data_IF_816014373666
#
_entry.id   IF_816014373666
#
_cell.length_a   1.000
_cell.length_b   1.000
_cell.length_c   1.000
_cell.angle_alpha   90.00
_cell.angle_beta   90.00
_cell.angle_gamma   90.00
#
_symmetry.space_group_name_H-M   'P 1'
#
loop_
_entity.id
_entity.type
_entity.pdbx_description
1 polymer ?
#
# COMPACT_ATOMS: atom_id res chain seq x y z
N UNK A 1 -10.08 5.69 8.71
CA UNK A 1 -9.77 3.67 8.37
C UNK A 1 -11.12 3.03 9.59
N UNK A 2 -12.04 2.13 9.48
CA UNK A 2 -12.56 1.48 10.19
C UNK A 2 -11.96 0.17 10.70
N UNK A 3 -12.15 -0.44 11.41
CA UNK A 3 -11.78 -1.82 11.94
C UNK A 3 -11.75 -2.57 10.91
N UNK A 4 -12.89 -3.36 9.80
CA UNK A 4 -12.87 -4.16 9.27
C UNK A 4 -11.79 -4.03 8.17
N UNK A 5 -11.76 -2.71 7.61
CA UNK A 5 -10.53 -2.03 6.74
C UNK A 5 -8.98 -2.67 7.21
N UNK A 6 -8.66 -2.25 8.84
CA UNK A 6 -7.38 -2.51 9.80
C UNK A 6 -7.64 -3.88 9.46
N UNK A 7 -8.19 -4.68 9.94
CA UNK A 7 -7.71 -6.52 10.30
C UNK A 7 -7.74 -6.81 9.04
N UNK A 8 -8.17 -6.67 8.16
CA UNK A 8 -8.02 -7.37 6.49
C UNK A 8 -6.57 -6.63 6.35
N UNK A 9 -6.26 -5.64 6.67
CA UNK A 9 -4.76 -5.10 6.33
C UNK A 9 -3.96 -5.54 7.00
N UNK A 10 -4.22 -6.28 8.05
CA UNK A 10 -3.37 -6.78 9.25
C UNK A 10 -2.69 -5.27 10.17
N UNK A 11 -3.64 -4.40 10.05
CA UNK A 11 -2.94 -3.43 10.81
C UNK A 11 -3.46 -3.35 12.35
N UNK A 12 -3.80 -4.76 12.82
CA UNK A 12 -4.88 -4.36 13.92
C UNK A 12 -4.86 -6.40 14.17
N UNK A 13 -5.51 -6.73 15.33
CA UNK A 13 -5.80 -7.79 15.49
C UNK A 13 -7.08 -8.00 15.75
N UNK A 14 -7.84 -8.89 15.49
CA UNK A 14 -9.32 -9.18 16.00
C UNK A 14 -10.03 -8.60 17.39
N UNK A 15 -9.17 -9.08 18.04
CA UNK A 15 -9.09 -8.33 19.63
C UNK A 15 -9.56 -6.38 19.63
N UNK A 16 -8.87 -6.07 19.01
CA UNK A 16 -8.97 -4.90 19.01
C UNK A 16 -10.35 -4.01 18.90
N UNK A 17 -11.42 -5.30 18.35
CA UNK A 17 -12.69 -4.56 18.06
C UNK A 17 -13.37 -4.48 19.57
N UNK A 18 -12.94 -5.20 20.29
CA UNK A 18 -13.76 -4.66 21.97
C UNK A 18 -13.63 -3.29 22.37
N UNK A 19 -12.30 -2.56 21.67
CA UNK A 19 -12.12 -1.48 22.02
C UNK A 19 -12.32 -0.48 20.86
N UNK A 20 -12.34 -0.76 19.87
CA UNK A 20 -13.37 -0.14 18.89
C UNK A 20 -14.76 0.33 19.34
N UNK A 21 -15.24 -0.86 20.11
CA UNK A 21 -16.65 -0.59 20.68
C UNK A 21 -16.96 0.19 21.80
N UNK A 22 -15.83 -0.28 22.48
CA UNK A 22 -15.89 0.60 23.84
C UNK A 22 -15.56 1.95 23.51
N UNK A 23 -14.40 2.76 22.53
CA UNK A 23 -14.66 3.92 22.23
C UNK A 23 -16.10 4.54 21.23
N UNK A 24 -16.72 3.59 20.46
CA UNK A 24 -18.15 4.01 20.03
C UNK A 24 -18.87 4.23 20.98
N UNK A 25 -19.02 3.89 22.44
CA UNK A 25 -20.10 4.01 23.11
C UNK A 25 -19.71 5.50 24.22
N UNK A 26 -18.53 5.45 24.13
CA UNK A 26 -18.03 6.85 24.81
C UNK A 26 -18.13 7.95 23.97
N UNK A 27 -17.95 7.91 22.62
CA UNK A 27 -18.26 8.80 21.94
C UNK A 27 -19.50 9.65 22.10
N UNK A 28 -19.78 11.18 22.20
CA UNK A 28 -20.55 12.06 22.11
C UNK A 28 -20.85 12.45 20.73
N UNK A 29 -20.68 12.15 19.88
CA UNK A 29 -20.72 12.57 18.74
C UNK A 29 -21.59 11.75 17.82
N UNK A 30 -22.29 12.11 17.00
CA UNK A 30 -23.52 11.33 16.40
C UNK A 30 -22.54 10.80 15.42
N UNK A 31 -22.21 9.14 15.29
CA UNK A 31 -21.14 8.78 14.85
C UNK A 31 -21.64 7.53 14.05
N UNK A 32 -22.90 7.79 13.57
CA UNK A 32 -23.80 6.62 12.98
C UNK A 32 -24.06 5.27 13.70
N UNK A 33 -24.01 4.22 12.95
CA UNK A 33 -24.35 2.44 14.14
C UNK A 33 -23.32 2.43 14.50
N UNK A 34 -23.09 1.38 15.42
CA UNK A 34 -22.25 0.46 15.56
C UNK A 34 -21.11 -0.41 14.21
N UNK A 35 -22.59 -0.92 13.51
CA UNK A 35 -22.07 -1.27 12.25
C UNK A 35 -21.33 -0.59 11.40
N UNK A 36 -21.47 0.69 10.94
CA UNK A 36 -21.24 1.65 10.11
C UNK A 36 -19.78 2.13 10.52
N UNK A 37 -19.37 2.46 11.92
CA UNK A 37 -18.22 2.50 12.77
C UNK A 37 -17.07 1.34 12.62
N UNK A 38 -18.03 0.23 12.84
CA UNK A 38 -17.27 -1.17 12.47
C UNK A 38 -16.29 -1.20 11.05
N UNK A 39 -17.70 -0.59 9.75
CA UNK A 39 -17.00 -0.94 8.67
C UNK A 39 -18.00 -2.41 7.94
N UNK A 40 -18.99 -3.18 8.58
CA UNK A 40 -19.91 -4.36 8.20
C UNK A 40 -20.42 -4.15 7.48
N UNK A 41 -21.04 -4.81 6.66
CA UNK A 41 -22.59 -4.73 6.04
C UNK A 41 -23.42 -5.29 6.89
N UNK A 42 -24.82 -5.51 6.47
CA UNK A 42 -25.76 -5.72 7.35
C UNK A 42 -25.86 -7.17 7.81
N UNK A 43 -25.30 -8.50 6.69
CA UNK A 43 -25.35 -9.37 6.80
C UNK A 43 -24.15 -10.03 7.66
N UNK A 44 -22.87 -9.36 7.27
CA UNK A 44 -21.62 -9.68 8.23
C UNK A 44 -22.00 -9.12 10.28
N UNK A 45 -22.71 -8.07 10.20
CA UNK A 45 -22.91 -7.39 11.47
C UNK A 45 -23.86 -8.55 11.90
N UNK A 46 -25.13 -9.07 11.42
CA UNK A 46 -25.91 -10.21 11.87
C UNK A 46 -24.89 -11.46 12.07
N UNK A 47 -24.06 -11.61 11.30
CA UNK A 47 -23.17 -13.29 11.50
C UNK A 47 -22.26 -12.61 12.59
N UNK A 48 -21.58 -11.31 12.93
CA UNK A 48 -20.88 -11.09 14.01
C UNK A 48 -21.54 -11.15 15.58
N UNK A 49 -22.70 -11.01 15.22
CA UNK A 49 -23.82 -11.06 16.80
C UNK A 49 -23.78 -12.72 17.11
N UNK A 50 -23.94 -13.41 16.53
CA UNK A 50 -24.64 -14.46 16.19
C UNK A 50 -23.93 -15.78 16.19
N UNK A 51 -22.27 -15.48 15.59
CA UNK A 51 -21.10 -16.39 15.52
C UNK A 51 -20.13 -16.38 16.58
N UNK A 52 -19.15 -17.41 16.65
CA UNK A 52 -18.14 -17.56 17.43
C UNK A 52 -17.31 -16.73 16.81
N UNK A 53 -16.64 -15.62 17.45
CA UNK A 53 -15.71 -14.84 17.24
C UNK A 53 -14.37 -15.11 16.15
N UNK A 54 -14.38 -15.75 16.50
CA UNK A 54 -12.83 -17.13 15.57
C UNK A 54 -13.46 -17.46 14.74
N UNK A 55 -14.96 -17.92 14.19
CA UNK A 55 -15.24 -18.05 13.34
C UNK A 55 -15.18 -17.26 11.79
N UNK A 56 -16.11 -15.58 12.75
CA UNK A 56 -16.29 -15.29 12.45
C UNK A 56 -15.55 -13.53 12.06
N UNK A 57 -14.22 -13.61 12.41
CA UNK A 57 -12.87 -13.60 12.32
C UNK A 57 -12.11 -14.21 10.61
N UNK A 58 -12.19 -15.86 11.00
CA UNK A 58 -11.93 -16.35 9.51
C UNK A 58 -12.41 -15.82 8.41
N UNK A 59 -14.31 -15.53 8.47
CA UNK A 59 -14.78 -15.30 7.51
C UNK A 59 -14.54 -13.92 6.90
N UNK A 60 -13.99 -12.59 7.77
CA UNK A 60 -13.51 -11.76 7.37
C UNK A 60 -12.08 -11.74 6.39
N UNK A 61 -11.61 -13.11 7.48
CA UNK A 61 -9.70 -13.16 6.57
C UNK A 61 -9.98 -13.25 5.20
N UNK A 62 -11.24 -14.54 4.88
CA UNK A 62 -11.22 -14.56 3.54
C UNK A 62 -11.23 -13.47 2.04
N UNK A 63 -11.80 -12.49 2.62
CA UNK A 63 -11.69 -10.87 1.85
C UNK A 63 -10.06 -10.99 1.76
N UNK A 64 -8.91 -11.03 2.61
CA UNK A 64 -7.51 -10.78 3.12
C UNK A 64 -7.04 -11.52 1.21
N UNK A 65 -6.19 -10.63 0.82
CA UNK A 65 -4.89 -11.10 -0.05
C UNK A 65 -3.84 -10.59 0.03
N UNK A 66 -2.43 -11.67 -0.51
CA UNK A 66 -1.22 -11.08 -0.30
C UNK A 66 -1.22 -10.10 -1.40
N UNK A 67 -0.48 -9.38 -1.82
CA UNK A 67 0.15 -8.28 -2.74
C UNK A 67 1.57 -7.91 -2.41
N UNK A 68 2.19 -8.85 -3.22
CA UNK A 68 3.32 -8.87 -3.40
C UNK A 68 4.01 -7.79 -4.19
N UNK A 69 4.94 -6.56 -3.77
CA UNK A 69 5.81 -5.23 -4.38
C UNK A 69 7.25 -5.49 -4.39
N UNK A 70 7.84 -4.42 -5.66
CA UNK A 70 8.94 -3.85 -5.41
C UNK A 70 9.21 -2.52 -5.28
N UNK A 71 10.36 -1.61 -3.91
CA UNK A 71 10.34 -0.32 -4.78
C UNK A 71 11.76 -0.35 -5.50
N UNK A 72 11.80 0.67 -6.25
CA UNK A 72 12.73 1.29 -6.96
C UNK A 72 12.88 2.54 -6.92
N UNK A 73 14.33 2.58 -6.18
CA UNK A 73 14.45 4.34 -6.36
C UNK A 73 15.75 4.43 -7.12
N UNK A 74 15.97 6.00 -7.69
CA UNK A 74 17.04 6.12 -7.90
C UNK A 74 18.27 5.93 -7.50
N UNK A 75 19.51 5.49 -8.47
CA UNK A 75 20.54 5.34 -7.33
C UNK A 75 21.56 6.52 -7.37
N UNK A 76 22.35 7.26 -6.77
CA UNK A 76 22.75 8.21 -6.66
C UNK A 76 24.09 7.98 -6.73
N UNK A 77 24.93 6.88 -6.41
CA UNK A 77 26.20 6.25 -5.82
C UNK A 77 26.96 7.17 -7.10
N UNK A 78 26.50 6.96 -8.23
CA UNK A 78 27.76 7.51 -9.47
C UNK A 78 28.02 9.01 -9.17
N UNK A 79 27.47 9.91 -8.11
CA UNK A 79 27.46 11.56 -7.75
C UNK A 79 26.67 12.24 -9.01
N UNK A 80 26.31 11.96 -10.05
CA UNK A 80 25.82 12.42 -10.81
C UNK A 80 24.13 13.02 -10.33
N UNK A 81 23.82 14.38 -11.31
CA UNK A 81 22.15 15.00 -11.07
C UNK A 81 21.70 14.32 -12.08
N UNK A 82 20.46 14.03 -11.66
CA UNK A 82 19.32 13.35 -12.32
C UNK A 82 17.99 14.39 -12.43
N UNK A 83 18.40 15.24 -13.36
CA UNK A 83 17.24 16.18 -13.50
C UNK A 83 16.20 16.15 -13.53
N UNK A 84 15.20 15.07 -13.59
CA UNK A 84 13.98 14.55 -13.16
C UNK A 84 13.92 14.03 -11.83
N UNK A 85 14.86 13.71 -10.91
CA UNK A 85 14.97 13.02 -9.49
C UNK A 85 13.83 14.33 -8.80
N UNK A 86 12.91 13.62 -7.81
CA UNK A 86 12.26 13.66 -7.12
C UNK A 86 10.78 14.89 -7.94
N UNK A 87 11.00 14.67 -9.29
CA UNK A 87 9.96 15.21 -10.04
C UNK A 87 9.16 14.47 -10.38
N UNK A 88 7.65 14.72 -10.78
CA UNK A 88 6.87 14.44 -11.48
C UNK A 88 7.54 13.55 -12.96
N UNK A 89 5.94 12.76 -13.25
CA UNK A 89 6.67 12.42 -14.74
C UNK A 89 6.90 13.16 -16.18
N UNK A 90 6.15 14.44 -15.64
CA UNK A 90 6.70 15.70 -16.80
C UNK A 90 8.43 15.89 -17.04
N UNK A 91 8.41 15.71 -15.72
CA UNK A 91 9.96 16.29 -15.80
C UNK A 91 10.81 14.96 -16.62
N UNK A 92 10.36 13.42 -15.71
CA UNK A 92 11.08 12.59 -16.79
C UNK A 92 10.82 12.72 -18.49
N UNK A 93 9.80 13.59 -18.66
CA UNK A 93 9.36 13.44 -20.51
C UNK A 93 10.50 14.28 -21.00
N UNK A 94 10.50 15.58 -20.03
CA UNK A 94 11.10 16.84 -20.57
C UNK A 94 12.80 16.51 -20.24
N UNK A 95 13.05 15.58 -19.45
CA UNK A 95 14.64 15.11 -19.91
C UNK A 95 14.72 13.87 -20.83
N UNK A 96 14.16 13.71 -21.95
CA UNK A 96 13.79 12.90 -22.95
C UNK A 96 13.30 11.59 -22.83
N UNK A 97 13.36 10.74 -21.48
CA UNK A 97 12.76 9.56 -21.43
C UNK A 97 11.31 9.49 -21.72
N UNK A 98 11.25 8.46 -22.71
CA UNK A 98 9.46 7.89 -22.48
C UNK A 98 9.16 6.91 -21.84
N UNK A 99 10.17 6.20 -20.59
CA UNK A 99 9.82 5.70 -19.45
C UNK A 99 11.35 5.57 -18.00
N UNK A 100 11.15 5.17 -16.86
CA UNK A 100 12.12 5.77 -16.50
C UNK A 100 13.33 4.70 -16.76
N UNK A 101 14.66 5.35 -16.60
CA UNK A 101 15.63 4.68 -17.24
C UNK A 101 15.83 3.26 -16.29
N UNK A 102 15.74 2.21 -16.44
CA UNK A 102 15.93 1.48 -15.48
C UNK A 102 17.42 1.21 -14.53
N UNK A 103 18.08 1.21 -15.67
CA UNK A 103 19.73 1.36 -15.21
C UNK A 103 19.93 2.21 -13.95
N UNK A 104 19.56 3.49 -14.29
CA UNK A 104 19.43 4.14 -13.06
C UNK A 104 18.81 4.45 -11.72
N UNK A 105 18.28 3.03 -11.31
CA UNK A 105 17.73 2.52 -10.27
C UNK A 105 17.71 1.59 -9.51
N UNK A 106 17.73 2.11 -8.42
CA UNK A 106 17.92 0.08 -7.64
C UNK A 106 16.77 -0.44 -6.85
N UNK A 107 16.79 -1.46 -6.60
CA UNK A 107 16.32 -2.25 -6.02
C UNK A 107 15.95 -1.79 -4.51
N UNK A 108 15.63 -1.67 -3.98
CA UNK A 108 15.65 -1.06 -2.59
C UNK A 108 14.67 -1.88 -1.57
N UNK A 109 13.32 -2.50 -1.61
CA UNK A 109 12.57 -2.80 -0.75
C UNK A 109 12.01 -4.02 -2.05
N UNK A 110 11.88 -5.56 -1.58
CA UNK A 110 11.12 -6.22 -1.77
C UNK A 110 10.05 -7.37 -0.74
N UNK A 111 8.89 -6.76 -0.53
CA UNK A 111 8.04 -7.06 0.38
C UNK A 111 6.52 -7.68 0.21
N UNK A 112 5.42 -7.45 1.11
CA UNK A 112 4.32 -7.62 0.96
C UNK A 112 3.59 -7.24 1.89
N UNK A 113 1.85 -6.91 1.30
CA UNK A 113 1.05 -6.46 1.54
C UNK A 113 -0.18 -7.02 2.00
N UNK A 114 -0.86 -6.76 3.20
CA UNK A 114 -2.55 -7.70 2.89
C UNK A 114 -3.63 -6.10 2.36
N UNK A 115 -4.36 -6.84 1.48
CA UNK A 115 -5.18 -5.98 1.15
C UNK A 115 -6.58 -7.08 0.82
N UNK A 116 -7.58 -6.08 0.44
CA UNK A 116 -9.01 -6.60 0.33
C UNK A 116 -8.95 -6.93 -1.20
N UNK A 117 -9.45 -8.20 -1.19
CA UNK A 117 -9.70 -9.19 -3.14
C UNK A 117 -10.24 -7.90 -3.41
N UNK A 118 -11.14 -7.11 -3.56
CA UNK A 118 -11.87 -6.04 -4.19
C UNK A 118 -10.75 -4.92 -4.44
N UNK A 119 -9.95 -4.89 -3.90
CA UNK A 119 -9.08 -3.53 -3.85
C UNK A 119 -8.26 -3.32 -5.10
N UNK A 120 -8.39 -2.13 -5.62
CA UNK A 120 -7.79 -1.30 -6.61
C UNK A 120 -6.44 -1.19 -6.99
N UNK A 121 -5.41 -1.47 -8.15
CA UNK A 121 -4.00 -1.19 -7.74
C UNK A 121 -3.62 0.62 -7.13
N UNK A 122 -4.51 1.32 -6.97
CA UNK A 122 -4.50 2.82 -6.58
C UNK A 122 -4.42 2.49 -5.25
N UNK A 123 -5.47 1.55 -4.47
CA UNK A 123 -5.54 1.37 -2.77
C UNK A 123 -4.71 0.81 -2.70
N UNK A 124 -4.16 -0.57 -3.48
CA UNK A 124 -2.37 -1.30 -2.63
C UNK A 124 -1.49 -0.23 -2.77
N UNK A 125 -1.20 0.71 -3.70
CA UNK A 125 -0.23 1.91 -4.05
C UNK A 125 -0.07 2.58 -3.38
N UNK A 126 -1.36 3.16 -2.52
CA UNK A 126 -1.79 3.97 -1.15
C UNK A 126 -1.33 3.19 0.17
N UNK A 127 -1.57 2.06 0.26
CA UNK A 127 -1.04 1.17 1.56
C UNK A 127 0.52 1.23 1.30
N UNK A 128 0.84 0.85 0.03
CA UNK A 128 2.35 0.63 0.30
C UNK A 128 2.89 2.25 0.12
N UNK A 129 2.52 3.21 -0.30
CA UNK A 129 2.66 4.92 -0.17
C UNK A 129 3.43 4.91 1.75
N UNK A 130 1.79 5.26 2.28
CA UNK A 130 1.42 5.15 3.54
C UNK A 130 2.60 4.44 4.38
N UNK A 131 2.65 3.06 3.95
CA UNK A 131 3.79 2.43 5.01
C UNK A 131 5.43 3.09 4.57
N UNK A 132 5.64 3.51 3.87
CA UNK A 132 6.95 4.22 3.46
C UNK A 132 7.07 5.85 3.17
N UNK A 133 6.04 6.57 3.72
CA UNK A 133 5.70 8.16 3.51
C UNK A 133 6.82 8.80 5.21
N UNK A 134 6.11 8.23 6.40
CA UNK A 134 6.49 8.80 7.53
C UNK A 134 7.03 8.21 8.24
N UNK A 135 7.42 7.13 8.65
CA UNK A 135 7.84 5.81 10.21
C UNK A 135 8.45 4.63 8.74
N UNK A 136 9.60 4.68 8.69
CA UNK A 136 10.22 3.72 8.12
C UNK A 136 9.95 2.36 8.59
N UNK A 137 9.73 1.30 7.75
CA UNK A 137 10.10 0.20 8.28
C UNK A 137 11.13 -0.35 8.91
N UNK A 138 11.59 -1.01 10.42
CA UNK A 138 13.32 -1.79 10.42
C UNK A 138 13.69 -2.51 9.18
N UNK A 139 14.75 -2.24 9.03
CA UNK A 139 15.58 -3.19 7.91
C UNK A 139 15.64 -2.98 6.90
N UNK A 140 14.48 -1.20 6.33
CA UNK A 140 13.74 -0.73 5.53
C UNK A 140 15.70 0.13 4.84
N UNK A 141 16.73 0.07 4.06
CA UNK A 141 17.43 0.60 3.19
C UNK A 141 17.01 1.93 2.31
N UNK A 142 16.19 1.68 1.91
CA UNK A 142 15.72 2.87 1.39
C UNK A 142 15.40 4.49 1.99
N UNK A 143 14.98 5.62 1.22
CA UNK A 143 14.30 6.60 1.72
C UNK A 143 12.85 6.69 1.44
N UNK A 144 12.40 7.39 2.21
CA UNK A 144 10.61 7.21 2.01
C UNK A 144 10.58 7.70 0.68
N UNK A 145 9.08 7.51 0.27
CA UNK A 145 8.50 6.91 -1.34
C UNK A 145 8.52 8.59 -1.81
N UNK A 146 8.93 8.75 -2.88
CA UNK A 146 9.21 10.48 -3.44
C UNK A 146 8.69 10.12 -4.68
N UNK A 147 8.04 11.32 -5.41
CA UNK A 147 8.48 11.52 -6.72
C UNK A 147 9.51 10.96 -7.27
N UNK A 148 9.35 10.37 -8.69
CA UNK A 148 10.65 9.49 -9.85
C UNK A 148 10.98 8.31 -9.15
N UNK A 149 10.39 8.12 -7.91
CA UNK A 149 10.06 6.14 -7.44
C UNK A 149 9.33 5.37 -8.21
N UNK A 150 9.63 4.00 -8.32
CA UNK A 150 9.23 3.30 -8.96
C UNK A 150 8.39 2.17 -8.27
N UNK A 151 7.64 1.87 -8.21
CA UNK A 151 6.59 0.97 -7.17
C UNK A 151 5.97 -0.41 -8.29
N UNK A 152 6.57 -1.59 -8.09
CA UNK A 152 6.16 -2.86 -8.99
C UNK A 152 5.20 -3.65 -7.97
N UNK A 153 3.96 -3.60 -8.29
CA UNK A 153 2.68 -4.78 -8.09
C UNK A 153 3.18 -6.31 -8.55
N UNK A 154 3.66 -7.60 -8.12
CA UNK A 154 3.78 -8.66 -8.77
C UNK A 154 2.81 -9.94 -7.93
N UNK A 155 2.50 -10.76 -9.19
CA UNK A 155 1.70 -11.81 -8.26
C UNK A 155 2.19 -13.29 -9.37
N UNK A 156 1.24 -14.05 -9.51
CA UNK A 156 1.28 -15.04 -10.36
C UNK A 156 1.00 -15.18 -11.71
N UNK A 157 -0.28 -14.25 -11.94
CA UNK A 157 -0.54 -13.60 -12.77
C UNK A 157 0.37 -12.68 -13.94
N UNK A 158 1.10 -11.73 -13.29
CA UNK A 158 1.81 -10.62 -13.99
C UNK A 158 2.65 -9.53 -13.06
N UNK A 159 2.70 -8.53 -14.00
CA UNK A 159 3.59 -7.32 -13.47
C UNK A 159 3.23 -6.55 -13.46
N UNK A 160 2.84 -5.05 -13.10
CA UNK A 160 2.40 -4.22 -12.97
C UNK A 160 3.40 -2.55 -12.34
N UNK A 161 4.00 -1.55 -13.10
CA UNK A 161 5.24 -0.91 -12.67
C UNK A 161 4.30 0.39 -12.47
N UNK A 162 4.31 1.19 -11.91
CA UNK A 162 3.85 2.77 -11.50
C UNK A 162 4.97 3.45 -10.80
N UNK A 163 5.14 4.83 -11.31
CA UNK A 163 5.90 5.86 -11.43
C UNK A 163 5.36 6.75 -10.50
N UNK A 164 5.81 6.93 -9.63
CA UNK A 164 5.42 8.01 -8.30
C UNK A 164 5.19 9.81 -9.15
N UNK A 165 4.45 10.04 -9.43
CA UNK A 165 4.42 11.17 -9.58
C UNK A 165 4.37 11.94 -8.17
N UNK A 166 3.61 13.48 -8.77
CA UNK A 166 3.37 14.35 -7.23
C UNK A 166 2.49 14.29 -6.00
N UNK A 167 1.44 13.41 -6.93
CA UNK A 167 0.58 13.35 -5.86
C UNK A 167 -0.31 11.98 -6.09
N UNK A 168 -0.56 11.24 -7.00
CA UNK A 168 0.02 9.17 -7.44
C UNK A 168 0.52 9.05 -8.26
N UNK A 169 0.05 7.84 -8.61
CA UNK A 169 0.54 6.23 -9.45
C UNK A 169 0.54 6.89 -11.03
N UNK A 170 1.31 7.02 -11.58
CA UNK A 170 1.22 6.65 -13.08
C UNK A 170 1.94 5.64 -13.69
N UNK A 171 1.27 4.62 -14.36
CA UNK A 171 1.42 3.70 -15.00
C UNK A 171 2.13 3.15 -16.01
N UNK A 172 3.31 2.56 -15.89
CA UNK A 172 4.48 3.04 -16.81
C UNK A 172 5.08 1.32 -17.40
N UNK A 173 6.04 1.50 -18.59
CA UNK A 173 6.97 0.45 -18.62
C UNK A 173 8.23 0.81 -17.84
N UNK A 174 8.51 -0.47 -17.02
CA UNK A 174 10.08 -0.82 -16.47
C UNK A 174 10.84 -1.78 -16.78
N UNK A 175 11.83 -2.19 -16.84
CA UNK A 175 12.54 -2.59 -17.46
C UNK A 175 13.70 -3.37 -15.75
N UNK A 176 13.21 -4.18 -14.98
CA UNK A 176 13.51 -4.21 -13.79
C UNK A 176 15.30 -5.14 -13.45
N UNK A 177 15.20 -5.98 -14.38
CA UNK A 177 16.57 -6.51 -15.14
C UNK A 177 17.86 -5.62 -15.47
N UNK A 178 17.27 -4.62 -15.38
CA UNK A 178 18.70 -3.69 -15.60
C UNK A 178 18.68 -2.61 -14.18
N UNK A 179 17.72 -2.90 -13.76
CA UNK A 179 18.00 -1.59 -12.52
C UNK A 179 19.15 -2.59 -11.35
N UNK A 180 20.02 -1.63 -10.83
CA UNK A 180 20.67 -2.26 -9.87
C UNK A 180 20.14 -3.15 -8.59
N UNK A 181 21.25 -4.01 -7.82
CA UNK A 181 20.63 -4.41 -6.96
C UNK A 181 21.32 -4.36 -5.51
N UNK A 182 20.80 -3.42 -4.78
CA UNK A 182 21.44 -3.37 -3.31
C UNK A 182 21.89 -4.30 -2.31
#
# INVERSE_FOLDING_TARGET
MNFKKRFIYGLCEFDCIDDEIAAWHESTESQGTLREHLGFTAEEYESFVQADEEIFANDLLRERREQHYRIYQLDFSDGKPKSFAFEGIKALLDAGYRQPPAAEYALVCEDKIFCHVDDTDKVRLELIFNRYSDTLPEGYTGRSIAPSDVVELFDEEGRLYFYRDKDHFCPIKFSPMLAKKK
#
